data_IF_612803860593
#
_entry.id   IF_612803860593
#
_cell.length_a   1.000
_cell.length_b   1.000
_cell.length_c   1.000
_cell.angle_alpha   90.00
_cell.angle_beta   90.00
_cell.angle_gamma   90.00
#
_symmetry.space_group_name_H-M   'P 1'
#
loop_
_entity.id
_entity.type
_entity.pdbx_description
1 polymer ?
#
# COMPACT_ATOMS: atom_id res chain seq x y z
N UNK A 1 -2.23 -17.31 -17.66
CA UNK A 1 -0.90 -18.12 -16.94
C UNK A 1 -0.63 -16.80 -16.31
N UNK A 2 -0.11 -16.67 -15.06
CA UNK A 2 0.54 -15.39 -14.48
C UNK A 2 1.78 -15.27 -14.56
N UNK A 3 2.66 -14.58 -15.19
CA UNK A 3 4.02 -14.07 -15.29
C UNK A 3 4.58 -14.64 -13.84
N UNK A 4 5.94 -14.17 -13.94
CA UNK A 4 7.00 -14.52 -12.53
C UNK A 4 6.37 -13.49 -11.70
N UNK A 5 6.05 -14.37 -10.37
CA UNK A 5 6.20 -13.11 -8.90
C UNK A 5 7.09 -12.81 -8.36
N UNK A 6 7.31 -11.29 -8.59
CA UNK A 6 7.98 -10.53 -8.13
C UNK A 6 7.91 -9.46 -7.01
N UNK A 7 8.96 -8.95 -6.66
CA UNK A 7 8.80 -7.96 -5.35
C UNK A 7 9.11 -6.50 -5.34
N UNK A 8 8.15 -5.65 -4.63
CA UNK A 8 8.57 -4.31 -4.99
C UNK A 8 8.45 -3.55 -4.00
N UNK A 9 9.38 -2.54 -3.82
CA UNK A 9 9.06 -1.88 -2.70
C UNK A 9 8.83 -0.27 -2.95
N UNK A 10 7.88 0.23 -2.28
CA UNK A 10 7.62 2.08 -2.31
C UNK A 10 7.39 2.41 -1.06
N UNK A 11 7.75 3.65 -1.14
CA UNK A 11 8.18 4.71 0.22
C UNK A 11 6.60 5.17 0.15
N UNK A 12 6.33 5.68 1.69
CA UNK A 12 4.99 6.51 1.82
C UNK A 12 5.19 7.52 3.00
N UNK A 13 4.75 8.91 3.23
CA UNK A 13 4.62 8.99 4.30
C UNK A 13 4.12 8.90 5.35
N UNK A 14 4.68 8.76 6.83
CA UNK A 14 3.99 7.76 7.86
C UNK A 14 2.62 8.25 7.79
N UNK A 15 2.47 9.50 8.15
CA UNK A 15 1.34 10.00 8.55
C UNK A 15 0.19 9.85 7.56
N UNK A 16 -0.06 9.36 6.23
CA UNK A 16 -0.83 9.04 4.93
C UNK A 16 -0.84 7.42 5.27
N UNK A 17 0.06 6.66 6.10
CA UNK A 17 -0.14 5.15 6.32
C UNK A 17 -1.46 5.16 7.09
N UNK A 18 -2.33 5.68 7.62
CA UNK A 18 -3.65 5.74 8.16
C UNK A 18 -4.76 5.67 7.23
N UNK A 19 -4.19 6.61 5.93
CA UNK A 19 -5.24 6.38 5.11
C UNK A 19 -5.30 4.97 4.35
N UNK A 20 -4.11 4.29 4.51
CA UNK A 20 -4.43 2.81 3.42
C UNK A 20 -4.31 1.76 4.54
N UNK A 21 -4.01 1.70 5.55
CA UNK A 21 -4.36 0.86 6.64
C UNK A 21 -6.27 1.05 7.09
N UNK A 22 -6.97 2.33 7.24
CA UNK A 22 -8.06 1.99 7.34
C UNK A 22 -8.47 1.90 9.14
N UNK A 23 -9.49 1.97 9.42
CA UNK A 23 -9.83 2.12 10.99
C UNK A 23 -10.06 0.13 10.74
N UNK A 24 -8.95 -0.58 11.93
CA UNK A 24 -9.23 -2.27 12.39
C UNK A 24 -8.22 -2.89 11.14
N UNK A 25 -7.72 -1.95 10.04
CA UNK A 25 -6.89 -2.80 8.98
C UNK A 25 -7.87 -2.88 8.09
N UNK A 26 -8.90 -2.65 7.60
CA UNK A 26 -9.91 -2.95 6.79
C UNK A 26 -9.92 -2.25 5.49
N UNK A 27 -8.91 -1.43 4.99
CA UNK A 27 -8.71 -0.99 3.31
C UNK A 27 -7.26 -1.81 3.31
N UNK A 28 -6.53 -1.86 4.27
CA UNK A 28 -5.13 -2.61 3.55
C UNK A 28 -5.85 -4.35 3.43
N UNK A 29 -6.34 -4.82 4.05
CA UNK A 29 -7.57 -5.88 4.04
C UNK A 29 -8.08 -5.90 2.49
N UNK A 30 -8.92 -5.20 2.00
CA UNK A 30 -9.74 -4.61 0.89
C UNK A 30 -8.61 -4.94 -0.24
N UNK A 31 -7.60 -3.75 -0.13
CA UNK A 31 -6.74 -3.96 -0.93
C UNK A 31 -5.57 -5.00 -1.32
N UNK A 32 -5.62 -6.20 -0.46
CA UNK A 32 -4.71 -7.23 -0.57
C UNK A 32 -5.22 -8.27 -1.34
N UNK A 33 -7.17 -7.75 -0.80
CA UNK A 33 -7.97 -9.22 -1.64
C UNK A 33 -8.01 -8.45 -2.96
N UNK A 34 -7.98 -7.14 -3.76
CA UNK A 34 -8.61 -7.03 -4.68
C UNK A 34 -7.55 -7.05 -5.83
N UNK A 35 -6.75 -6.92 -4.89
CA UNK A 35 -5.24 -6.46 -6.32
C UNK A 35 -4.53 -8.08 -6.39
N UNK A 36 -4.83 -9.36 -5.28
CA UNK A 36 -4.20 -10.51 -5.26
C UNK A 36 -2.98 -10.48 -4.61
N UNK A 37 -2.47 -9.45 -4.72
CA UNK A 37 -0.73 -8.85 -3.83
C UNK A 37 -0.85 -9.43 -3.06
N UNK A 38 0.27 -9.63 -2.15
CA UNK A 38 0.95 -10.04 -0.47
C UNK A 38 1.61 -8.27 -0.54
N UNK A 39 0.91 -7.76 0.57
CA UNK A 39 1.29 -6.48 0.63
C UNK A 39 2.06 -5.91 2.48
N UNK A 40 2.96 -5.79 2.93
CA UNK A 40 3.53 -5.69 4.21
C UNK A 40 3.63 -4.16 4.15
N UNK A 41 3.12 -3.85 5.33
CA UNK A 41 3.57 -1.74 5.93
C UNK A 41 4.51 -2.60 6.95
N UNK A 42 5.76 -1.69 7.12
CA UNK A 42 6.62 -2.34 7.49
C UNK A 42 6.31 -0.78 8.76
N UNK A 43 6.72 -0.33 10.39
CA UNK A 43 6.75 0.34 11.01
C UNK A 43 8.11 1.65 10.54
N UNK A 44 7.89 2.78 10.59
CA UNK A 44 8.64 4.07 10.45
C UNK A 44 10.18 3.40 10.82
N UNK A 45 11.11 3.11 10.02
CA UNK A 45 13.07 3.28 10.84
C UNK A 45 13.11 4.69 12.00
N UNK A 46 13.74 4.41 12.72
CA UNK A 46 14.25 5.38 13.47
C UNK A 46 14.66 6.59 12.87
N UNK A 47 13.78 7.79 13.35
CA UNK A 47 14.03 9.59 12.81
C UNK A 47 13.43 9.22 11.08
N UNK A 48 12.94 8.02 10.37
CA UNK A 48 12.39 8.20 8.96
C UNK A 48 11.05 8.65 9.31
N UNK A 49 10.74 9.79 8.94
CA UNK A 49 9.46 10.22 8.00
C UNK A 49 8.34 9.23 6.89
N UNK A 50 9.14 8.16 6.38
CA UNK A 50 8.34 7.21 5.73
C UNK A 50 8.41 5.97 6.48
N UNK A 51 7.57 5.27 5.68
CA UNK A 51 7.15 4.06 5.81
C UNK A 51 7.79 2.88 4.43
N UNK A 52 7.88 1.77 4.66
CA UNK A 52 8.07 1.17 3.23
C UNK A 52 6.59 -0.01 3.44
N UNK A 53 6.14 0.02 2.06
CA UNK A 53 5.41 -0.83 1.70
C UNK A 53 6.31 -2.00 0.78
N UNK A 54 6.10 -3.10 1.37
CA UNK A 54 6.70 -4.01 0.23
C UNK A 54 5.13 -5.05 -0.20
N UNK A 55 5.40 -4.93 -1.75
CA UNK A 55 4.66 -5.57 -2.16
C UNK A 55 4.89 -6.65 -3.16
N UNK A 56 4.18 -8.29 -3.22
CA UNK A 56 4.66 -9.24 -3.83
C UNK A 56 3.36 -9.52 -4.68
N UNK A 57 3.87 -10.36 -6.28
CA UNK A 57 2.67 -10.74 -6.68
C UNK A 57 3.21 -10.75 -8.08
N UNK A 58 2.39 -11.44 -9.37
CA UNK A 58 2.62 -10.92 -10.37
C UNK A 58 2.60 -9.20 -10.72
N UNK A 59 3.37 -8.58 -12.23
CA UNK A 59 3.34 -7.06 -12.59
C UNK A 59 1.67 -6.73 -12.40
N UNK A 60 0.97 -7.58 -13.29
CA UNK A 60 -0.68 -7.38 -12.61
C UNK A 60 -0.95 -7.18 -11.13
N UNK A 61 -0.97 -7.75 -10.48
CA UNK A 61 -1.51 -7.59 -9.03
C UNK A 61 -0.73 -6.51 -8.45
N UNK A 62 0.72 -6.50 -8.94
CA UNK A 62 1.36 -4.98 -7.96
C UNK A 62 1.05 -3.62 -8.86
N UNK A 63 1.04 -3.67 -10.10
CA UNK A 63 0.38 -2.49 -10.59
C UNK A 63 -1.14 -2.10 -9.93
N UNK A 64 -1.72 -3.09 -9.95
CA UNK A 64 -3.27 -3.32 -9.46
C UNK A 64 -3.07 -2.54 -8.11
N UNK A 65 -2.46 -3.36 -6.97
CA UNK A 65 -2.01 -2.61 -5.62
C UNK A 65 -1.68 -1.32 -5.30
N UNK A 66 -1.00 -0.82 -6.85
CA UNK A 66 -0.05 0.64 -6.71
C UNK A 66 -1.04 1.60 -7.10
N UNK A 67 -2.13 0.90 -7.79
CA UNK A 67 -3.51 1.89 -8.03
C UNK A 67 -4.09 1.99 -7.01
N UNK A 68 -4.80 1.15 -6.13
CA UNK A 68 -5.15 1.07 -4.98
C UNK A 68 -5.15 1.90 -3.59
N UNK A 69 -3.52 1.77 -3.46
CA UNK A 69 -2.76 2.32 -2.46
C UNK A 69 -3.03 3.61 -2.61
N UNK A 70 -2.65 3.97 -4.14
CA UNK A 70 -2.87 5.90 -4.48
C UNK A 70 -4.15 5.97 -4.27
N UNK A 71 -5.06 5.80 -4.89
CA UNK A 71 -6.14 6.08 -4.79
C UNK A 71 -6.90 6.29 -3.21
N UNK A 72 -6.18 5.41 -2.09
CA UNK A 72 -6.55 5.50 -0.49
C UNK A 72 -5.71 6.93 -0.28
N UNK A 73 -4.16 7.09 -0.37
CA UNK A 73 -3.81 8.46 -0.24
C UNK A 73 -4.22 9.42 -0.64
N UNK A 74 -4.85 9.85 -1.70
CA UNK A 74 -5.74 10.56 -2.69
C UNK A 74 -7.33 11.31 -1.70
N UNK A 75 -7.96 10.40 -1.38
CA UNK A 75 -8.91 10.55 -0.82
C UNK A 75 -8.78 10.65 0.60
N UNK A 76 -7.64 10.67 0.92
CA UNK A 76 -7.04 11.06 2.29
C UNK A 76 -6.45 12.54 2.32
N UNK A 77 -6.22 12.76 1.47
CA UNK A 77 -5.37 13.79 0.92
C UNK A 77 -6.46 15.10 0.87
N UNK A 78 -7.04 15.05 0.39
CA UNK A 78 -8.16 15.67 -0.08
C UNK A 78 -9.42 16.24 1.48
N UNK A 79 -9.34 16.10 2.51
CA UNK A 79 -9.63 15.97 3.60
C UNK A 79 -9.14 16.87 4.53
N UNK A 80 -7.77 17.73 4.28
CA UNK A 80 -6.85 18.76 5.03
C UNK A 80 -6.60 19.84 4.32
N UNK A 81 -7.70 20.19 3.41
CA UNK A 81 -7.88 22.01 3.32
C UNK A 81 -8.72 22.50 3.66
#
# INVERSE_FOLDING_TARGET
MGGPVITTQVTIPKDLAGSIIGKGGQRIKQIRHESGASIKIDEPLEGSEDRIITITGTQDQIQNAQYLLQNSVKQYSGRFF
#
